data_IF_424140485582
#
_entry.id   IF_424140485582
#
_cell.length_a   1.000
_cell.length_b   1.000
_cell.length_c   1.000
_cell.angle_alpha   90.00
_cell.angle_beta   90.00
_cell.angle_gamma   90.00
#
_symmetry.space_group_name_H-M   'P 1'
#
loop_
_entity.id
_entity.type
_entity.pdbx_description
1 polymer ?
#
# COMPACT_ATOMS: atom_id res chain seq x y z
N UNK A 1 23.12 9.88 -5.03
CA UNK A 1 22.33 9.27 -5.81
C UNK A 1 22.42 7.51 -5.29
N UNK A 2 21.23 6.80 -5.21
CA UNK A 2 21.39 5.37 -5.23
C UNK A 2 22.09 4.93 -6.53
N UNK A 3 21.82 5.61 -7.96
CA UNK A 3 22.65 4.97 -8.56
C UNK A 3 23.88 6.15 -9.79
N UNK A 4 24.75 6.56 -8.79
CA UNK A 4 25.77 7.58 -9.59
C UNK A 4 26.62 7.42 -10.44
N UNK A 5 26.70 6.08 -10.27
CA UNK A 5 27.21 5.22 -12.19
C UNK A 5 26.08 4.99 -12.98
N UNK A 6 26.12 5.71 -13.71
CA UNK A 6 25.26 5.29 -15.43
C UNK A 6 25.47 4.33 -15.71
N UNK A 7 26.93 3.77 -15.92
CA UNK A 7 27.33 2.23 -16.59
C UNK A 7 26.37 0.91 -15.61
N UNK A 8 26.74 1.12 -14.55
CA UNK A 8 26.24 0.03 -13.56
C UNK A 8 24.61 -0.06 -13.98
N UNK A 9 24.56 1.14 -13.70
CA UNK A 9 22.66 1.08 -13.66
C UNK A 9 22.19 0.45 -14.84
N UNK A 10 22.97 0.99 -15.90
CA UNK A 10 22.24 0.19 -17.35
C UNK A 10 22.74 -1.36 -17.35
N UNK A 11 24.03 -1.77 -16.80
CA UNK A 11 24.30 -3.36 -16.69
C UNK A 11 23.16 -4.02 -15.60
N UNK A 12 22.98 -2.93 -14.89
CA UNK A 12 21.68 -4.01 -13.90
C UNK A 12 20.98 -4.43 -14.54
N UNK A 13 20.07 -3.44 -14.74
CA UNK A 13 18.51 -2.70 -15.70
C UNK A 13 19.01 -3.75 -17.03
N UNK A 14 19.93 -4.22 -17.61
CA UNK A 14 19.85 -4.77 -18.46
C UNK A 14 19.56 -6.66 -18.00
N UNK A 15 20.49 -7.01 -16.59
CA UNK A 15 20.43 -8.18 -16.51
C UNK A 15 19.08 -8.67 -15.61
N UNK A 16 18.28 -7.65 -14.99
CA UNK A 16 17.14 -7.56 -14.69
C UNK A 16 16.01 -7.79 -15.55
N UNK A 17 16.48 -7.16 -16.77
CA UNK A 17 15.40 -7.04 -17.96
C UNK A 17 15.62 -8.61 -19.01
N UNK A 18 16.31 -9.34 -18.32
CA UNK A 18 16.41 -10.88 -19.14
C UNK A 18 15.64 -12.00 -18.10
N UNK A 19 14.93 -11.52 -17.18
CA UNK A 19 14.46 -12.48 -16.26
C UNK A 19 12.96 -12.29 -16.92
N UNK A 20 12.57 -13.43 -16.75
CA UNK A 20 10.95 -13.88 -17.74
C UNK A 20 10.09 -14.99 -17.18
N UNK A 21 9.46 -14.57 -16.01
CA UNK A 21 8.98 -15.43 -14.98
C UNK A 21 7.26 -14.92 -14.38
N UNK A 22 6.44 -16.25 -14.41
CA UNK A 22 5.20 -15.21 -14.22
C UNK A 22 4.69 -15.16 -13.02
N UNK A 23 5.69 -15.09 -12.44
CA UNK A 23 5.77 -15.11 -10.63
C UNK A 23 6.60 -13.68 -10.59
N UNK A 24 7.01 -13.40 -11.69
CA UNK A 24 8.01 -11.82 -11.64
C UNK A 24 7.52 -10.94 -12.54
N UNK A 25 7.08 -9.40 -12.32
CA UNK A 25 6.52 -8.44 -13.02
C UNK A 25 8.02 -8.09 -13.69
N UNK A 26 8.14 -8.12 -14.94
CA UNK A 26 9.24 -8.16 -16.24
C UNK A 26 9.31 -6.48 -16.23
N UNK A 27 10.51 -6.73 -16.38
CA UNK A 27 11.50 -5.04 -16.68
C UNK A 27 11.14 -4.81 -17.96
N UNK A 28 10.71 -4.08 -18.35
CA UNK A 28 10.66 -3.82 -19.82
C UNK A 28 11.57 -2.99 -20.30
N UNK A 29 12.05 -1.80 -19.49
CA UNK A 29 12.83 -0.43 -19.93
C UNK A 29 13.46 0.25 -19.13
N UNK A 30 14.50 0.75 -19.75
CA UNK A 30 14.92 2.01 -18.42
C UNK A 30 15.43 3.31 -19.10
N UNK A 31 15.83 4.18 -18.74
CA UNK A 31 16.19 5.48 -19.08
C UNK A 31 17.30 5.76 -18.15
N UNK A 32 18.36 5.84 -19.36
CA UNK A 32 20.05 6.73 -18.23
C UNK A 32 20.22 7.98 -19.34
N UNK A 33 19.56 9.42 -18.22
CA UNK A 33 20.07 10.25 -19.24
C UNK A 33 20.67 11.26 -18.21
N UNK A 34 21.61 11.70 -18.02
CA UNK A 34 22.54 12.58 -17.25
C UNK A 34 22.22 12.79 -15.97
N UNK A 35 21.46 13.13 -14.97
CA UNK A 35 21.35 12.38 -13.87
C UNK A 35 19.83 11.68 -13.55
N UNK A 36 18.96 11.63 -14.12
CA UNK A 36 18.04 10.88 -14.29
C UNK A 36 18.17 9.41 -14.52
N UNK A 37 17.48 8.40 -13.67
CA UNK A 37 17.77 6.72 -13.49
C UNK A 37 16.36 6.60 -13.52
N UNK A 38 15.60 5.77 -14.23
CA UNK A 38 14.37 5.54 -14.64
C UNK A 38 14.48 4.39 -14.89
N UNK A 39 13.15 3.61 -14.37
CA UNK A 39 13.13 1.79 -14.82
C UNK A 39 11.69 1.90 -15.19
N UNK A 40 11.44 0.92 -16.21
CA UNK A 40 10.02 0.91 -16.75
C UNK A 40 9.23 -0.72 -16.85
N UNK A 41 8.18 -0.95 -16.07
CA UNK A 41 8.02 -2.22 -15.94
C UNK A 41 6.73 -2.48 -16.74
N UNK A 42 6.04 -3.63 -16.53
CA UNK A 42 5.23 -4.24 -16.95
C UNK A 42 3.67 -3.57 -16.14
N UNK A 43 2.66 -3.22 -16.52
CA UNK A 43 1.53 -2.68 -15.50
C UNK A 43 0.95 -3.83 -14.89
N UNK A 44 0.57 -3.72 -13.68
CA UNK A 44 -0.20 -5.01 -12.63
C UNK A 44 -1.30 -4.12 -12.38
N UNK A 45 -2.75 -4.35 -13.06
CA UNK A 45 -3.53 -3.97 -12.95
C UNK A 45 -4.59 -3.63 -11.55
N UNK A 46 -4.24 -5.14 -10.71
CA UNK A 46 -4.97 -5.83 -9.85
C UNK A 46 -4.66 -5.37 -8.37
N UNK A 47 -3.80 -4.18 -8.10
CA UNK A 47 -3.38 -3.40 -7.13
C UNK A 47 -2.26 -4.56 -6.27
N UNK A 48 -1.42 -3.76 -5.33
CA UNK A 48 -0.55 -4.61 -4.25
C UNK A 48 -1.37 -5.72 -3.52
N UNK A 49 -0.07 -6.46 -2.71
CA UNK A 49 -0.72 -7.61 -1.74
C UNK A 49 -1.10 -6.28 -0.28
N UNK A 50 -0.09 -5.59 -0.07
CA UNK A 50 -0.97 -4.38 0.93
C UNK A 50 -1.80 -3.78 0.99
N UNK A 51 -2.37 -3.66 -0.42
CA UNK A 51 -4.01 -3.18 -0.38
C UNK A 51 -4.97 -4.00 -0.59
N UNK A 52 -4.68 -5.17 -0.79
CA UNK A 52 -5.57 -6.48 -1.14
C UNK A 52 -5.83 -7.12 0.42
N UNK A 53 -4.66 -7.27 1.46
CA UNK A 53 -4.80 -7.71 2.29
C UNK A 53 -5.10 -6.85 4.01
N UNK A 54 -4.94 -5.57 3.60
CA UNK A 54 -4.94 -4.90 4.71
C UNK A 54 -5.68 -3.72 4.68
N UNK A 55 -6.50 -3.46 3.24
CA UNK A 55 -6.98 -2.32 3.29
C UNK A 55 -8.34 -2.56 2.95
N UNK A 56 -8.72 -3.53 2.52
CA UNK A 56 -9.98 -3.85 1.52
C UNK A 56 -10.89 -4.39 2.67
N UNK A 57 -12.00 -3.72 2.82
CA UNK A 57 -12.77 -3.96 4.56
C UNK A 57 -13.82 -4.63 3.93
N UNK A 58 -14.30 -4.83 2.72
CA UNK A 58 -15.48 -5.42 2.68
C UNK A 58 -15.05 -6.74 1.92
N UNK A 59 -14.01 -7.12 1.95
CA UNK A 59 -13.35 -8.58 1.44
C UNK A 59 -11.92 -9.25 1.99
N UNK A 60 -12.49 -9.89 2.67
CA UNK A 60 -11.21 -10.60 3.28
C UNK A 60 -10.23 -11.60 2.52
N UNK A 61 -9.12 -11.56 2.08
CA UNK A 61 -8.28 -12.37 1.25
C UNK A 61 -9.02 -13.48 1.92
N UNK A 62 -9.09 -14.44 0.84
CA UNK A 62 -9.36 -15.86 1.59
C UNK A 62 -8.02 -16.79 1.26
N UNK A 63 -8.15 -17.27 2.75
CA UNK A 63 -7.15 -18.58 2.32
C UNK A 63 -6.00 -19.21 1.72
N UNK A 64 -6.79 -19.44 0.51
CA UNK A 64 -6.14 -19.79 -0.56
C UNK A 64 -5.59 -18.79 -1.81
N UNK A 65 -6.17 -17.59 -1.57
CA UNK A 65 -5.23 -16.45 -2.28
C UNK A 65 -3.92 -16.10 -1.27
N UNK A 66 -3.80 -16.27 0.11
CA UNK A 66 -2.36 -16.37 0.86
C UNK A 66 -1.69 -17.30 0.87
N UNK A 67 -2.00 -18.04 0.42
CA UNK A 67 -1.20 -19.62 0.10
C UNK A 67 -0.27 -19.56 -1.53
N UNK A 68 -1.11 -18.88 -2.41
CA UNK A 68 -0.51 -18.66 -4.01
C UNK A 68 0.07 -17.56 -3.80
N UNK A 69 -0.04 -16.49 -3.02
CA UNK A 69 0.94 -15.77 -2.67
C UNK A 69 2.39 -15.73 -1.94
N UNK A 70 2.39 -16.68 -0.80
CA UNK A 70 3.65 -17.00 -0.54
C UNK A 70 4.03 -18.11 -1.52
N UNK A 71 3.67 -18.79 -2.26
CA UNK A 71 4.37 -19.59 -3.08
C UNK A 71 4.58 -19.04 -4.23
N UNK A 72 3.82 -17.71 -5.13
CA UNK A 72 4.78 -17.35 -5.97
C UNK A 72 5.57 -16.45 -5.79
N UNK A 73 5.74 -15.84 -4.11
CA UNK A 73 6.81 -15.30 -3.78
C UNK A 73 8.20 -16.11 -3.39
N UNK A 74 8.17 -17.60 -3.04
CA UNK A 74 9.00 -18.15 -3.01
C UNK A 74 9.37 -19.08 -4.92
N UNK A 75 8.95 -18.91 -5.19
CA UNK A 75 8.65 -19.48 -6.68
C UNK A 75 9.64 -18.12 -7.41
N UNK A 76 9.61 -16.40 -7.27
CA UNK A 76 9.85 -15.76 -8.15
C UNK A 76 11.40 -15.54 -7.47
N UNK A 77 11.71 -15.93 -6.07
CA UNK A 77 13.16 -15.87 -5.49
C UNK A 77 13.85 -16.84 -5.90
N UNK A 78 13.50 -18.06 -6.18
CA UNK A 78 14.21 -19.26 -6.53
C UNK A 78 14.94 -19.01 -7.68
N UNK A 79 13.74 -18.82 -9.08
CA UNK A 79 13.75 -18.13 -9.96
C UNK A 79 14.77 -16.84 -10.19
N UNK A 80 14.95 -15.99 -9.59
CA UNK A 80 15.98 -15.31 -9.82
C UNK A 80 17.15 -15.56 -9.21
N UNK A 81 17.16 -16.63 -7.82
CA UNK A 81 18.03 -16.91 -7.92
C UNK A 81 19.31 -18.17 -8.82
N UNK A 82 18.10 -18.88 -9.42
CA UNK A 82 18.64 -19.36 -10.19
C UNK A 82 19.72 -18.18 -11.57
N UNK A 83 19.29 -16.81 -11.59
CA UNK A 83 19.65 -16.29 -12.55
C UNK A 83 20.62 -15.48 -12.23
N UNK A 84 21.41 -15.86 -11.14
CA UNK A 84 22.26 -14.96 -10.38
C UNK A 84 22.12 -13.83 -9.49
N UNK A 85 20.73 -13.89 -8.96
CA UNK A 85 20.18 -12.80 -7.91
C UNK A 85 20.09 -13.45 -6.53
N UNK A 86 21.45 -12.83 -6.09
CA UNK A 86 21.36 -13.59 -4.37
C UNK A 86 20.47 -12.46 -3.18
N UNK A 87 20.41 -11.49 -3.77
CA UNK A 87 19.73 -10.80 -2.80
C UNK A 87 18.64 -9.99 -3.90
N UNK A 88 17.73 -8.94 -2.61
CA UNK A 88 15.96 -8.45 -2.92
C UNK A 88 15.87 -7.87 -1.78
N UNK A 89 16.24 -6.00 -1.92
CA UNK A 89 16.39 -5.33 -1.37
C UNK A 89 14.99 -5.18 -0.78
N UNK A 90 13.95 -5.20 -1.17
CA UNK A 90 12.79 -4.52 -0.80
C UNK A 90 11.22 -5.39 -0.63
N UNK A 91 11.69 -6.26 -0.10
CA UNK A 91 10.69 -7.91 0.04
C UNK A 91 9.40 -7.49 0.79
N UNK A 92 8.19 -7.16 0.50
CA UNK A 92 7.42 -6.90 1.38
C UNK A 92 5.79 -6.83 0.63
N UNK A 93 4.73 -6.92 1.27
CA UNK A 93 3.61 -6.72 0.92
C UNK A 93 3.06 -5.34 -0.06
N UNK A 94 4.14 -4.46 -0.18
CA UNK A 94 4.13 -3.30 -1.58
C UNK A 94 4.72 -3.69 -2.58
N UNK A 95 5.58 -5.04 -2.98
CA UNK A 95 6.63 -5.43 -3.65
C UNK A 95 5.90 -6.50 -4.22
N UNK A 96 4.70 -7.04 -3.88
CA UNK A 96 3.92 -8.15 -4.49
C UNK A 96 2.63 -7.08 -5.05
N UNK A 97 2.27 -7.95 -6.30
CA UNK A 97 1.31 -7.28 -7.35
C UNK A 97 0.68 -8.22 -7.76
N UNK A 98 -0.53 -7.64 -8.68
CA UNK A 98 -1.33 -8.69 -9.04
C UNK A 98 -1.59 -8.15 -10.95
N UNK A 99 -1.32 -8.96 -11.74
CA UNK A 99 -1.25 -9.17 -12.91
C UNK A 99 -3.24 -9.49 -13.46
N UNK A 100 -3.67 -9.23 -14.62
CA UNK A 100 -4.91 -8.79 -15.16
C UNK A 100 -5.16 -10.03 -14.47
N UNK A 101 -5.25 -11.71 -14.66
CA UNK A 101 -5.81 -12.63 -14.02
C UNK A 101 -5.90 -12.78 -12.55
N UNK A 102 -5.22 -12.20 -11.90
CA UNK A 102 -5.32 -11.85 -10.35
C UNK A 102 -4.28 -12.96 -9.70
N UNK A 103 -3.53 -13.18 -10.31
CA UNK A 103 -1.97 -13.86 -9.87
C UNK A 103 -1.21 -13.10 -8.97
N UNK A 104 -0.43 -13.47 -8.28
CA UNK A 104 0.14 -13.14 -7.62
C UNK A 104 1.51 -12.43 -8.31
N UNK A 105 2.24 -11.45 -8.69
CA UNK A 105 4.11 -11.27 -8.67
C UNK A 105 4.76 -10.78 -8.02
N UNK A 106 5.41 -10.94 -8.09
CA UNK A 106 7.10 -10.29 -6.98
C UNK A 106 7.52 -8.77 -7.93
N UNK A 107 7.81 -7.48 -7.80
CA UNK A 107 8.19 -6.96 -8.31
C UNK A 107 9.30 -6.84 -9.27
N UNK A 108 10.23 -6.94 -9.87
CA UNK A 108 11.31 -6.91 -10.24
C UNK A 108 11.92 -5.87 -9.73
N UNK A 109 11.66 -4.70 -9.39
CA UNK A 109 12.57 -3.43 -8.73
C UNK A 109 13.48 -4.06 -7.32
N UNK A 110 13.05 -4.67 -7.01
CA UNK A 110 14.02 -4.97 -5.55
C UNK A 110 15.27 -6.01 -6.00
N UNK A 111 15.26 -6.15 -7.14
CA UNK A 111 16.21 -6.75 -7.58
C UNK A 111 17.85 -5.91 -8.20
N UNK A 112 17.08 -4.45 -8.13
CA UNK A 112 18.17 -3.33 -8.49
C UNK A 112 19.05 -3.37 -7.30
N UNK A 113 20.07 -3.62 -7.36
CA UNK A 113 21.23 -3.03 -6.66
C UNK A 113 21.42 -1.87 -6.35
N UNK A 114 21.95 -0.83 -5.31
CA UNK A 114 21.68 0.11 -4.93
C UNK A 114 23.32 -0.08 -4.77
N UNK A 115 23.76 0.83 -5.24
CA UNK A 115 25.68 0.92 -4.75
C UNK A 115 25.57 1.88 -3.74
N UNK A 116 25.50 1.86 -2.85
CA UNK A 116 26.05 2.91 -0.77
C UNK A 116 27.55 2.82 -1.30
N UNK A 117 28.44 3.69 -1.35
CA UNK A 117 29.21 3.45 -0.55
C UNK A 117 29.64 3.13 1.02
N UNK A 118 30.52 2.64 1.26
CA UNK A 118 30.50 0.92 2.23
C UNK A 118 30.72 1.92 3.50
N UNK A 119 30.45 2.96 4.11
CA UNK A 119 30.42 3.60 5.29
C UNK A 119 29.26 4.17 6.07
N UNK A 120 28.50 3.09 6.34
CA UNK A 120 27.68 2.71 7.10
C UNK A 120 27.92 1.80 8.18
N UNK A 121 28.44 1.20 9.01
CA UNK A 121 28.89 0.65 9.99
C UNK A 121 28.56 1.65 11.36
N UNK A 122 27.12 0.92 11.83
CA UNK A 122 26.76 1.00 13.39
C UNK A 122 25.62 1.11 13.63
N UNK A 123 24.91 -0.04 13.80
CA UNK A 123 23.74 -0.21 14.46
C UNK A 123 22.42 -0.09 14.45
N UNK A 124 21.83 -1.14 13.43
CA UNK A 124 20.69 -1.18 14.13
C UNK A 124 19.94 -2.84 13.05
N UNK A 125 19.52 -4.02 14.08
CA UNK A 125 18.62 -4.92 13.53
C UNK A 125 18.45 -5.47 12.53
N UNK A 126 18.84 -7.29 12.10
CA UNK A 126 19.24 -7.88 11.69
C UNK A 126 18.19 -7.73 10.15
N UNK A 127 16.78 -6.81 10.46
CA UNK A 127 16.21 -7.03 9.47
C UNK A 127 16.03 -6.51 7.89
N UNK A 128 17.58 -6.61 7.70
CA UNK A 128 18.04 -6.28 6.39
C UNK A 128 18.00 -7.68 5.52
N UNK A 129 18.13 -8.93 6.07
CA UNK A 129 18.00 -10.21 5.66
C UNK A 129 16.92 -10.79 4.87
N UNK A 130 17.03 -10.84 3.81
CA UNK A 130 16.37 -11.44 2.84
C UNK A 130 15.00 -12.87 3.22
N UNK A 131 15.19 -13.94 4.30
CA UNK A 131 14.60 -14.73 5.01
C UNK A 131 13.92 -13.72 5.88
N UNK A 132 14.35 -13.04 6.64
CA UNK A 132 13.26 -12.47 8.28
C UNK A 132 12.60 -11.67 6.97
N UNK A 133 12.58 -10.86 6.09
CA UNK A 133 11.68 -10.03 5.53
C UNK A 133 10.31 -11.18 4.81
N UNK A 134 11.00 -12.46 4.10
CA UNK A 134 9.96 -13.69 3.73
C UNK A 134 9.12 -13.91 5.20
N UNK A 135 9.93 -13.78 6.11
CA UNK A 135 9.37 -14.35 7.34
C UNK A 135 8.42 -13.20 8.00
N UNK A 136 8.78 -12.33 7.91
CA UNK A 136 7.79 -10.93 8.20
C UNK A 136 6.57 -11.23 7.29
N UNK A 137 6.76 -11.51 5.71
CA UNK A 137 5.88 -11.21 4.94
C UNK A 137 4.43 -12.51 5.38
N UNK A 138 5.47 -13.88 5.50
CA UNK A 138 3.94 -15.08 6.24
C UNK A 138 3.37 -14.53 7.63
N UNK A 139 4.12 -13.77 8.58
CA UNK A 139 3.28 -13.17 9.26
C UNK A 139 2.25 -12.20 8.70
N UNK A 140 2.49 -11.38 7.89
CA UNK A 140 1.27 -10.60 7.99
C UNK A 140 0.42 -11.39 6.63
N UNK A 141 0.98 -12.55 6.30
CA UNK A 141 -0.18 -13.99 5.59
C UNK A 141 -1.12 -14.36 6.68
N UNK A 142 -0.75 -14.47 7.45
CA UNK A 142 -1.40 -15.01 8.56
C UNK A 142 -2.29 -14.22 9.39
N UNK A 143 -1.95 -13.28 9.41
CA UNK A 143 -2.78 -12.32 10.35
C UNK A 143 -3.65 -11.08 9.77
N UNK A 144 -3.23 -11.49 8.48
CA UNK A 144 -4.00 -10.22 7.46
C UNK A 144 -3.81 -8.65 7.76
N UNK A 145 -2.62 -8.58 8.88
CA UNK A 145 -2.09 -7.28 9.85
C UNK A 145 -0.89 -6.92 8.86
N UNK A 146 -0.58 -5.56 8.78
CA UNK A 146 0.75 -4.89 8.11
C UNK A 146 1.55 -4.91 9.45
N UNK A 147 2.34 -5.95 9.78
CA UNK A 147 3.60 -5.78 10.60
C UNK A 147 4.72 -5.42 10.05
N UNK A 148 5.49 -4.11 11.45
CA UNK A 148 6.67 -4.18 11.25
C UNK A 148 7.62 -4.63 11.18
N UNK A 149 8.85 -4.87 10.00
CA UNK A 149 9.42 -6.35 10.31
C UNK A 149 10.02 -6.48 11.82
N UNK A 150 10.60 -5.58 12.35
CA UNK A 150 11.45 -5.42 13.88
C UNK A 150 10.54 -6.25 14.88
N UNK A 151 9.09 -6.35 14.77
CA UNK A 151 7.82 -6.86 15.40
C UNK A 151 7.42 -8.40 15.39
N UNK A 152 8.15 -8.98 14.03
CA UNK A 152 7.47 -9.88 13.34
C UNK A 152 8.13 -10.93 14.30
N UNK A 153 9.17 -10.46 14.92
CA UNK A 153 9.26 -12.22 16.07
C UNK A 153 8.83 -11.70 17.18
N UNK A 154 8.28 -11.37 17.58
CA UNK A 154 7.47 -11.03 18.85
C UNK A 154 6.32 -11.30 18.58
N UNK A 155 5.63 -11.17 17.41
CA UNK A 155 4.38 -12.20 16.96
C UNK A 155 4.02 -13.29 16.89
N UNK A 156 5.47 -13.99 16.37
CA UNK A 156 5.53 -15.29 16.52
C UNK A 156 5.68 -15.86 17.70
N UNK A 157 7.05 -15.40 18.34
CA UNK A 157 7.52 -15.96 19.47
C UNK A 157 5.78 -16.12 21.00
N UNK A 158 5.08 -15.24 20.87
CA UNK A 158 4.28 -14.29 22.06
C UNK A 158 3.04 -15.33 21.72
N UNK A 159 2.76 -15.64 20.51
CA UNK A 159 1.90 -16.11 19.97
C UNK A 159 1.40 -17.54 19.68
N UNK A 160 -0.01 -18.48 19.75
CA UNK A 160 0.12 -19.74 18.91
C UNK A 160 -0.71 -19.37 18.04
N UNK A 161 -0.76 -20.05 16.71
CA UNK A 161 -1.40 -20.21 15.68
C UNK A 161 -2.44 -19.22 15.30
N UNK A 162 -3.51 -19.85 16.60
CA UNK A 162 -4.89 -19.74 16.64
C UNK A 162 -5.05 -17.90 17.30
N UNK A 163 -4.12 -17.74 17.80
CA UNK A 163 -3.71 -16.06 18.37
C UNK A 163 -3.58 -14.84 17.43
N UNK A 164 -2.37 -15.55 16.65
CA UNK A 164 -2.15 -15.08 15.11
C UNK A 164 -2.78 -14.94 13.75
N UNK A 165 -4.05 -16.05 13.52
CA UNK A 165 -4.01 -15.77 12.56
C UNK A 165 -5.64 -15.10 12.38
N UNK A 166 -5.83 -14.32 11.34
CA UNK A 166 -6.75 -12.99 11.00
C UNK A 166 -8.34 -13.62 11.42
N UNK A 167 -8.87 -13.04 11.87
CA UNK A 167 -10.36 -13.13 12.48
C UNK A 167 -10.94 -13.21 11.48
N UNK A 168 -11.06 -12.38 10.42
CA UNK A 168 -11.73 -11.93 9.24
C UNK A 168 -11.67 -13.19 8.51
N UNK A 169 -11.22 -14.37 8.43
CA UNK A 169 -10.85 -15.60 8.06
C UNK A 169 -12.07 -16.85 8.64
N UNK A 170 -12.87 -16.29 9.42
CA UNK A 170 -14.11 -16.86 10.52
C UNK A 170 -13.68 -18.68 10.06
N UNK A 171 -12.98 -18.86 10.46
CA UNK A 171 -12.49 -20.36 10.39
C UNK A 171 -12.23 -21.01 9.28
N UNK A 172 -12.46 -20.32 7.80
CA UNK A 172 -12.37 -20.79 6.63
C UNK A 172 -10.60 -20.85 6.68
N UNK A 173 -10.12 -21.70 7.13
CA UNK A 173 -8.77 -21.83 6.80
C UNK A 173 -8.39 -23.16 7.42
N UNK A 174 -7.18 -24.18 6.39
CA UNK A 174 -6.47 -25.37 7.49
C UNK A 174 -5.99 -25.17 8.47
N UNK A 175 -6.12 -25.90 9.48
CA UNK A 175 -5.11 -25.30 11.24
C UNK A 175 -3.46 -26.26 10.78
N UNK A 176 -3.40 -27.49 9.65
CA UNK A 176 -1.96 -28.38 9.34
C UNK A 176 -1.46 -27.03 8.76
N UNK A 177 -2.22 -26.55 7.62
CA UNK A 177 -1.90 -25.59 6.60
C UNK A 177 -1.13 -23.98 7.53
N UNK A 178 -1.95 -24.03 8.51
CA UNK A 178 -1.61 -22.50 9.10
C UNK A 178 -0.30 -22.79 10.20
N UNK A 179 -0.72 -23.70 10.90
CA UNK A 179 0.68 -24.54 11.43
C UNK A 179 2.20 -24.79 10.49
N UNK A 180 2.02 -24.93 9.46
CA UNK A 180 2.87 -25.32 8.57
C UNK A 180 3.76 -23.97 8.61
N UNK A 181 2.91 -22.63 8.33
CA UNK A 181 3.13 -21.61 7.81
C UNK A 181 4.07 -20.90 8.93
N UNK A 182 3.21 -20.97 10.27
CA UNK A 182 3.61 -20.42 11.21
C UNK A 182 5.03 -20.90 11.45
N UNK A 183 5.18 -22.64 11.50
CA UNK A 183 6.73 -22.69 11.83
C UNK A 183 7.78 -22.23 11.21
N UNK A 184 7.28 -22.25 9.66
CA UNK A 184 8.31 -21.85 8.29
C UNK A 184 8.64 -20.12 8.88
N UNK A 185 7.49 -19.26 9.60
CA UNK A 185 7.91 -17.80 9.30
C UNK A 185 8.46 -17.38 10.98
N UNK A 186 8.40 -18.88 11.82
CA UNK A 186 9.23 -19.01 12.90
C UNK A 186 10.40 -19.13 12.85
N UNK A 187 11.05 -20.20 12.00
CA UNK A 187 12.51 -20.34 11.65
C UNK A 187 13.01 -19.10 10.64
N UNK A 188 12.56 -18.58 9.70
CA UNK A 188 12.43 -17.58 9.01
C UNK A 188 13.08 -16.26 9.88
N UNK A 189 12.29 -16.08 10.95
CA UNK A 189 12.43 -14.80 11.87
C UNK A 189 13.75 -15.60 13.19
N UNK A 190 13.89 -16.36 13.16
CA UNK A 190 15.52 -16.55 14.19
C UNK A 190 16.82 -16.08 13.95
N UNK A 191 17.29 -15.21 14.03
CA UNK A 191 18.45 -14.94 13.81
C UNK A 191 19.92 -15.71 13.89
N UNK A 192 20.13 -17.07 14.01
CA UNK A 192 20.54 -18.03 14.49
C UNK A 192 21.15 -18.83 13.46
N UNK A 193 20.26 -18.51 12.43
CA UNK A 193 21.05 -19.44 10.96
C UNK A 193 20.00 -18.99 9.85
N UNK A 194 20.99 -18.16 9.36
CA UNK A 194 20.62 -17.18 8.24
C UNK A 194 21.44 -17.43 6.96
N UNK A 195 22.39 -18.57 7.41
CA UNK A 195 23.13 -19.02 6.19
C UNK A 195 22.03 -19.90 4.94
N UNK A 196 22.05 -19.46 4.26
CA UNK A 196 21.04 -20.18 3.10
C UNK A 196 19.24 -20.19 3.25
N UNK A 197 19.00 -19.63 2.48
CA UNK A 197 17.06 -19.43 1.93
C UNK A 197 17.50 -20.91 0.94
N UNK A 198 17.34 -22.00 1.52
CA UNK A 198 17.00 -23.05 0.31
C UNK A 198 15.62 -22.66 -0.45
N UNK A 199 15.51 -21.79 -0.88
CA UNK A 199 14.43 -21.44 -1.92
C UNK A 199 13.78 -22.55 -2.87
N UNK A 200 14.00 -23.47 -2.72
CA UNK A 200 14.01 -24.61 -3.20
C UNK A 200 12.81 -25.50 -2.34
N UNK A 201 13.20 -25.59 -1.00
CA UNK A 201 12.58 -26.29 -0.06
C UNK A 201 11.36 -25.49 0.09
N UNK A 202 11.37 -24.10 0.09
CA UNK A 202 10.30 -23.32 0.64
C UNK A 202 9.22 -23.47 -0.58
N UNK A 203 9.82 -23.73 -1.78
CA UNK A 203 8.76 -23.93 -2.97
C UNK A 203 8.58 -24.95 -3.21
N UNK A 204 8.78 -26.16 -2.42
CA UNK A 204 8.42 -27.92 -2.27
C UNK A 204 7.56 -27.54 -1.44
N UNK A 205 7.74 -26.93 0.16
CA UNK A 205 6.56 -26.53 0.99
C UNK A 205 5.20 -26.05 0.62
N UNK A 206 5.14 -24.89 0.05
CA UNK A 206 4.39 -24.03 -0.73
C UNK A 206 3.62 -25.31 -1.51
N UNK A 207 4.55 -25.34 -2.71
CA UNK A 207 3.90 -26.26 -4.36
C UNK A 207 3.20 -27.65 -3.09
N UNK A 208 3.36 -28.02 -2.29
CA UNK A 208 2.63 -29.28 -1.43
C UNK A 208 1.58 -28.61 -0.72
N UNK A 209 1.65 -27.73 -0.10
CA UNK A 209 0.37 -26.75 0.22
C UNK A 209 -0.79 -26.09 -0.49
N UNK A 210 -0.10 -26.05 -2.05
CA UNK A 210 -0.96 -25.12 -3.29
C UNK A 210 -1.69 -26.33 -3.51
N UNK A 211 -1.15 -27.57 -3.60
CA UNK A 211 -1.93 -28.79 -4.41
C UNK A 211 -2.80 -28.94 -3.85
N UNK A 212 -3.00 -29.06 -2.86
CA UNK A 212 -4.05 -29.77 -1.66
C UNK A 212 -5.06 -29.07 -1.63
N UNK A 213 -5.12 -27.55 -2.05
CA UNK A 213 -5.79 -26.62 -2.29
C UNK A 213 -6.41 -26.66 -3.39
N UNK A 214 -5.82 -26.95 -4.89
CA UNK A 214 -6.19 -26.78 -6.28
C UNK A 214 -7.35 -27.94 -6.37
N UNK A 215 -7.47 -28.70 -5.66
CA UNK A 215 -8.44 -30.30 -5.86
C UNK A 215 -9.91 -29.43 -5.65
N UNK A 216 -9.82 -28.21 -5.24
CA UNK A 216 -11.64 -27.42 -4.85
C UNK A 216 -12.02 -26.50 -5.73
N UNK A 217 -10.67 -25.59 -6.47
CA UNK A 217 -11.07 -24.33 -6.47
C UNK A 217 -11.18 -24.26 -8.34
N UNK A 218 -12.43 -24.20 -8.30
CA UNK A 218 -13.54 -23.65 -9.74
C UNK A 218 -12.89 -21.83 -10.05
N UNK A 219 -12.45 -21.59 -10.74
CA UNK A 219 -12.43 -19.98 -11.65
C UNK A 219 -12.88 -19.21 -11.08
N UNK A 220 -11.52 -18.21 -10.36
CA UNK A 220 -11.94 -17.14 -9.57
C UNK A 220 -12.52 -16.05 -10.47
N UNK A 221 -13.67 -15.93 -10.95
CA UNK A 221 -14.38 -14.59 -11.65
C UNK A 221 -13.99 -13.54 -10.88
N UNK A 222 -13.91 -12.49 -11.28
CA UNK A 222 -13.48 -10.72 -10.45
C UNK A 222 -15.40 -10.42 -10.59
N UNK A 223 -16.15 -9.77 -9.65
CA UNK A 223 -16.99 -8.97 -10.00
C UNK A 223 -17.06 -8.14 -11.40
N UNK A 224 -17.31 -8.25 -12.30
CA UNK A 224 -17.05 -7.26 -13.50
C UNK A 224 -17.52 -5.31 -12.64
N UNK A 225 -16.57 -4.37 -13.25
CA UNK A 225 -16.86 -3.33 -12.69
C UNK A 225 -18.46 -2.93 -13.09
N UNK A 226 -19.40 -2.61 -12.39
CA UNK A 226 -20.71 -2.94 -12.88
C UNK A 226 -20.60 -1.46 -13.94
N UNK A 227 -22.14 -1.24 -14.85
CA UNK A 227 -22.31 -0.51 -16.22
C UNK A 227 -21.93 0.94 -15.17
N UNK A 228 -21.59 1.84 -15.46
CA UNK A 228 -21.62 3.32 -15.07
C UNK A 228 -23.31 3.51 -15.56
N UNK A 229 -24.42 4.58 -14.77
CA UNK A 229 -25.85 4.90 -14.74
C UNK A 229 -25.06 6.28 -14.13
N UNK A 230 -26.09 7.26 -15.76
CA UNK A 230 -26.09 8.76 -15.55
C UNK A 230 -26.78 9.05 -14.25
N UNK A 231 -25.96 9.91 -12.99
CA UNK A 231 -27.00 10.58 -11.71
C UNK A 231 -26.88 11.51 -12.17
N UNK A 232 -28.28 11.96 -11.86
CA UNK A 232 -28.69 13.49 -11.65
C UNK A 232 -27.87 14.36 -10.82
N UNK A 233 -27.52 15.14 -11.32
CA UNK A 233 -26.77 16.43 -10.31
C UNK A 233 -27.64 16.65 -9.01
N UNK A 234 -28.78 16.29 -9.54
CA UNK A 234 -30.31 17.44 -8.26
C UNK A 234 -29.90 16.73 -6.74
N UNK A 235 -29.35 15.55 -6.12
CA UNK A 235 -29.12 15.30 -4.81
C UNK A 235 -27.77 15.51 -4.68
N UNK A 236 -26.99 16.43 -4.06
CA UNK A 236 -25.83 16.77 -3.52
C UNK A 236 -25.70 16.95 -2.12
N UNK A 237 -24.37 15.75 -1.70
CA UNK A 237 -24.42 15.59 -0.07
C UNK A 237 -23.99 17.07 0.37
N UNK A 238 -24.04 16.86 2.00
CA UNK A 238 -23.75 18.12 2.67
C UNK A 238 -22.38 18.98 1.96
N UNK A 239 -21.86 17.66 1.81
CA UNK A 239 -20.08 18.19 1.19
C UNK A 239 -20.02 18.55 -0.09
N UNK A 240 -20.84 18.25 -1.30
CA UNK A 240 -21.04 18.07 -2.51
C UNK A 240 -21.49 19.67 -2.49
N UNK A 241 -22.52 20.56 -1.88
CA UNK A 241 -22.99 21.61 -1.72
C UNK A 241 -22.49 22.36 -1.12
N UNK A 242 -21.35 22.39 0.07
CA UNK A 242 -20.49 23.11 0.39
C UNK A 242 -19.54 23.25 -1.01
N UNK A 243 -18.73 22.69 -1.53
CA UNK A 243 -17.94 22.59 -2.61
C UNK A 243 -18.41 22.93 -3.84
N UNK A 244 -19.47 23.21 -4.32
CA UNK A 244 -20.12 23.80 -5.08
C UNK A 244 -20.59 25.63 -5.11
N UNK A 245 -20.68 25.33 -3.48
CA UNK A 245 -20.77 26.79 -2.80
C UNK A 245 -19.58 27.52 -2.72
N UNK A 246 -17.85 27.32 -2.91
CA UNK A 246 -17.00 27.41 -2.64
C UNK A 246 -17.06 27.87 -1.34
N UNK A 247 -17.80 27.24 -0.14
CA UNK A 247 -18.04 27.21 1.45
C UNK A 247 -16.78 26.39 1.54
N UNK A 248 -15.38 27.22 1.99
CA UNK A 248 -14.55 26.76 2.37
C UNK A 248 -14.46 26.52 4.13
N UNK A 249 -15.93 27.58 4.82
CA UNK A 249 -16.23 27.48 6.08
C UNK A 249 -16.84 26.14 6.42
N UNK A 250 -17.87 26.14 5.51
CA UNK A 250 -18.73 24.56 5.76
C UNK A 250 -18.03 23.09 5.37
N UNK A 251 -16.84 23.38 4.34
CA UNK A 251 -16.55 22.24 4.08
C UNK A 251 -15.06 22.01 4.72
N UNK A 252 -14.72 23.40 5.75
CA UNK A 252 -13.90 22.77 7.21
C UNK A 252 -14.85 22.28 8.12
N UNK A 253 -15.79 22.63 8.39
CA UNK A 253 -16.62 22.11 9.49
C UNK A 253 -16.72 20.75 9.10
N UNK A 254 -17.54 20.20 8.26
CA UNK A 254 -17.34 18.87 7.43
C UNK A 254 -16.21 17.79 7.62
N UNK A 255 -14.91 18.05 7.30
CA UNK A 255 -13.86 17.58 7.55
C UNK A 255 -13.34 17.97 9.16
N UNK A 256 -13.69 18.70 9.94
CA UNK A 256 -13.52 18.42 11.34
C UNK A 256 -14.32 17.39 11.86
N UNK A 257 -15.64 17.09 11.26
CA UNK A 257 -16.44 16.32 11.95
C UNK A 257 -16.52 14.97 11.18
N UNK A 258 -15.60 14.54 9.96
CA UNK A 258 -15.12 13.25 9.22
C UNK A 258 -14.35 12.58 10.17
N UNK A 259 -14.95 11.19 10.34
CA UNK A 259 -13.98 10.03 11.08
C UNK A 259 -13.21 9.54 10.46
N UNK A 260 -12.58 10.30 9.12
CA UNK A 260 -12.69 9.27 7.70
C UNK A 260 -11.38 8.51 8.17
N UNK A 261 -10.45 8.56 9.12
CA UNK A 261 -9.35 7.78 9.48
C UNK A 261 -9.47 7.35 10.82
N UNK A 262 -10.86 6.82 11.40
CA UNK A 262 -10.94 6.16 12.58
C UNK A 262 -10.73 4.70 12.81
N UNK A 263 -11.17 3.93 11.16
CA UNK A 263 -10.58 2.62 10.31
C UNK A 263 -9.61 2.42 10.49
N UNK A 264 -8.19 3.38 10.11
CA UNK A 264 -6.76 3.07 9.83
C UNK A 264 -6.41 3.89 11.09
N UNK A 265 -6.86 4.37 12.39
CA UNK A 265 -6.36 4.60 13.58
C UNK A 265 -6.56 3.57 14.75
N UNK A 266 -7.85 2.81 14.45
CA UNK A 266 -8.00 1.60 14.96
C UNK A 266 -7.31 0.47 14.49
N UNK A 267 -6.76 -0.35 13.51
CA UNK A 267 -6.43 -1.02 12.87
C UNK A 267 -4.26 -0.60 13.07
N UNK A 268 -4.15 0.16 13.17
CA UNK A 268 -2.70 0.63 13.38
C UNK A 268 -2.15 1.21 14.42
N UNK A 269 -1.61 0.61 15.97
CA UNK A 269 -0.44 1.11 16.54
C UNK A 269 -1.15 1.84 17.59
N UNK A 270 -1.21 0.76 18.65
CA UNK A 270 -1.86 1.85 20.39
C UNK A 270 -0.22 1.70 20.98
N UNK A 271 1.03 1.54 20.27
CA UNK A 271 2.45 1.49 21.42
C UNK A 271 3.51 1.35 20.81
N UNK A 272 3.54 1.35 19.85
CA UNK A 272 5.36 1.38 19.43
C UNK A 272 6.02 1.79 18.62
N UNK A 273 6.24 2.73 18.25
CA UNK A 273 8.15 3.31 18.36
C UNK A 273 8.18 4.78 18.90
N UNK A 274 9.20 5.12 19.93
CA UNK A 274 9.37 6.72 19.78
C UNK A 274 9.12 8.00 18.59
N UNK A 275 9.37 7.25 17.18
CA UNK A 275 9.46 7.83 16.18
C UNK A 275 7.63 7.52 15.80
N UNK A 276 6.72 6.79 16.03
CA UNK A 276 5.47 6.77 15.91
C UNK A 276 4.65 7.65 17.00
N UNK A 277 5.34 7.70 17.87
CA UNK A 277 5.29 9.22 18.87
C UNK A 277 5.31 10.14 18.77
N UNK A 278 5.98 10.43 17.72
CA UNK A 278 6.30 11.66 16.97
C UNK A 278 5.82 12.27 15.74
N UNK A 279 5.26 10.92 14.98
CA UNK A 279 4.13 11.44 13.72
C UNK A 279 3.05 11.50 14.37
N UNK A 280 2.48 10.60 15.59
CA UNK A 280 1.51 10.89 16.10
C UNK A 280 0.72 12.20 16.70
N UNK A 281 2.41 12.33 17.62
CA UNK A 281 2.35 13.98 18.15
C UNK A 281 2.18 15.29 16.79
N UNK A 282 2.76 15.23 16.05
CA UNK A 282 3.21 16.53 15.13
C UNK A 282 1.51 15.90 14.32
N UNK A 283 0.84 14.92 14.05
CA UNK A 283 -0.51 14.80 13.46
C UNK A 283 -1.04 15.22 14.56
N UNK A 284 -1.64 15.24 15.76
CA UNK A 284 -2.43 16.10 16.71
C UNK A 284 -2.22 17.34 16.91
N UNK A 285 -1.01 17.72 16.57
CA UNK A 285 -0.71 18.98 16.67
C UNK A 285 -0.98 19.92 15.18
N UNK A 286 -0.92 18.66 13.87
CA UNK A 286 -1.37 19.77 12.78
C UNK A 286 -2.93 19.81 12.62
N UNK A 287 -3.86 18.67 13.34
CA UNK A 287 -5.44 18.35 14.05
C UNK A 287 -5.77 19.69 14.43
N UNK A 288 -4.77 19.86 15.68
CA UNK A 288 -5.38 21.08 16.72
C UNK A 288 -5.81 22.27 15.99
N UNK A 289 -4.41 22.47 15.14
CA UNK A 289 -4.38 23.75 14.21
C UNK A 289 -4.94 24.00 13.73
N UNK A 290 -5.69 23.16 12.19
CA UNK A 290 -6.98 22.95 11.35
C UNK A 290 -8.00 23.27 12.50
N UNK A 291 -7.79 22.12 13.25
CA UNK A 291 -9.44 23.23 14.14
C UNK A 291 -9.55 24.35 14.57
N UNK A 292 -8.90 25.09 15.08
CA UNK A 292 -8.40 26.26 15.88
C UNK A 292 -8.41 27.38 14.08
N UNK A 293 -8.19 26.89 13.18
CA UNK A 293 -8.26 27.73 12.14
C UNK A 293 -6.74 28.30 11.83
N UNK A 294 -5.56 27.75 12.70
CA UNK A 294 -4.00 27.96 12.19
C UNK A 294 -3.68 27.19 10.93
N UNK A 295 -4.21 27.66 9.81
CA UNK A 295 -3.85 27.19 8.30
C UNK A 295 -2.63 26.70 8.20
N UNK A 296 -1.36 27.88 8.54
CA UNK A 296 -0.34 27.99 8.23
C UNK A 296 0.65 26.98 9.05
N UNK A 297 0.36 26.79 10.46
CA UNK A 297 0.70 25.83 11.50
C UNK A 297 0.45 24.16 11.22
N UNK A 298 -1.19 24.06 10.58
CA UNK A 298 -1.30 22.86 10.11
C UNK A 298 -0.84 22.36 8.87
N UNK A 299 -0.52 23.24 7.99
CA UNK A 299 0.04 22.97 6.60
C UNK A 299 1.75 22.04 7.00
N UNK A 300 2.18 23.00 8.02
CA UNK A 300 3.71 23.06 7.90
C UNK A 300 3.71 21.29 8.94
N UNK A 301 2.96 20.91 9.53
CA UNK A 301 2.36 19.78 10.32
C UNK A 301 2.06 18.57 9.43
N UNK A 302 1.28 18.85 8.87
CA UNK A 302 0.92 18.01 7.74
C UNK A 302 1.84 17.44 6.32
N UNK A 303 2.58 18.65 5.94
CA UNK A 303 3.90 18.27 5.04
C UNK A 303 4.58 17.85 5.94
N UNK A 304 5.40 17.58 7.11
CA UNK A 304 6.83 17.03 7.91
C UNK A 304 5.79 15.59 7.79
N UNK A 305 4.46 14.75 7.90
CA UNK A 305 4.06 13.91 8.05
C UNK A 305 4.26 13.22 6.74
N UNK A 306 3.77 13.81 5.10
CA UNK A 306 4.08 13.54 4.15
C UNK A 306 5.05 13.51 3.71
N UNK A 307 6.25 14.55 3.91
CA UNK A 307 7.59 14.07 3.74
C UNK A 307 8.08 12.84 4.08
N UNK A 308 8.20 12.50 5.42
CA UNK A 308 8.30 11.06 6.18
C UNK A 308 8.18 10.19 5.58
N UNK A 309 7.54 9.92 4.51
CA UNK A 309 6.82 9.00 3.27
C UNK A 309 6.82 7.39 4.14
N UNK A 310 5.93 7.47 5.45
CA UNK A 310 5.67 6.15 6.08
C UNK A 310 4.38 5.94 5.98
N UNK A 311 3.25 6.65 6.43
CA UNK A 311 1.90 6.18 6.56
C UNK A 311 1.50 7.13 5.67
N UNK A 312 0.06 6.92 5.28
CA UNK A 312 -0.50 7.65 4.07
C UNK A 312 -2.07 8.20 4.57
N UNK A 313 -2.80 9.26 5.24
CA UNK A 313 -4.03 9.28 5.60
C UNK A 313 -4.46 10.04 4.99
N UNK A 314 -5.57 9.77 4.28
CA UNK A 314 -6.78 10.61 3.36
C UNK A 314 -6.95 11.98 4.28
N UNK A 315 -7.08 11.87 5.22
CA UNK A 315 -7.18 13.36 5.97
C UNK A 315 -6.35 13.98 5.82
N UNK A 316 -5.05 13.83 5.94
CA UNK A 316 -4.06 14.73 5.81
C UNK A 316 -3.59 15.29 4.95
N UNK A 317 -4.21 14.81 3.60
CA UNK A 317 -3.88 15.42 2.14
C UNK A 317 -5.41 16.21 2.22
N UNK A 318 -6.99 16.21 2.64
CA UNK A 318 -7.62 16.82 2.35
C UNK A 318 -7.63 18.07 3.23
N UNK A 319 -7.19 17.97 4.63
CA UNK A 319 -6.96 19.02 5.64
C UNK A 319 -6.22 20.00 5.05
N UNK A 320 -4.91 19.70 4.44
CA UNK A 320 -4.13 20.36 3.81
C UNK A 320 -3.88 21.00 2.73
N UNK A 321 -4.75 20.09 2.14
CA UNK A 321 -5.72 20.66 0.52
C UNK A 321 -6.20 22.21 0.69
N UNK A 322 -7.44 21.87 1.91
CA UNK A 322 -7.80 22.80 2.42
C UNK A 322 -7.64 23.93 3.25
N UNK A 323 -6.26 23.59 4.13
CA UNK A 323 -5.56 24.64 4.27
C UNK A 323 -5.35 25.32 3.73
N UNK A 324 -4.19 24.74 2.16
CA UNK A 324 -4.05 26.07 0.81
C UNK A 324 -4.95 26.33 0.40
N UNK A 325 -6.37 25.95 -0.16
CA UNK A 325 -7.53 26.75 -0.25
C UNK A 325 -7.52 28.04 0.20
N UNK A 326 -8.06 28.10 1.87
CA UNK A 326 -7.88 28.88 2.54
C UNK A 326 -6.97 30.25 2.55
N UNK A 327 -5.29 29.42 2.70
CA UNK A 327 -3.89 30.47 2.41
C UNK A 327 -3.79 30.70 0.76
N UNK A 328 -4.75 30.84 -0.38
CA UNK A 328 -5.32 31.33 -1.32
C UNK A 328 -4.19 30.39 -2.21
N UNK A 329 -3.89 29.60 -1.97
CA UNK A 329 -2.57 28.60 -2.81
C UNK A 329 -3.50 27.56 -3.54
N UNK A 330 -4.45 28.13 -4.78
CA UNK A 330 -5.14 26.61 -4.88
C UNK A 330 -4.25 25.41 -6.01
N UNK A 331 -3.23 25.72 -6.77
CA UNK A 331 -2.39 24.94 -7.20
C UNK A 331 -1.88 23.85 -6.56
N UNK A 332 -1.32 24.45 -5.16
CA UNK A 332 -0.65 23.01 -4.03
C UNK A 332 -1.97 22.55 -3.55
N UNK A 333 -3.49 22.87 -3.69
CA UNK A 333 -4.10 22.79 -3.53
C UNK A 333 -4.99 21.18 -3.82
N UNK A 334 -4.70 21.84 -5.53
CA UNK A 334 -5.02 21.20 -6.35
C UNK A 334 -4.07 19.79 -6.57
N UNK A 335 -2.42 19.68 -6.68
CA UNK A 335 -1.75 19.14 -6.08
C UNK A 335 -2.08 17.60 -5.39
N UNK A 336 -2.19 18.27 -3.71
CA UNK A 336 -3.06 17.56 -3.09
C UNK A 336 -4.46 16.34 -3.53
N UNK A 337 -5.23 17.30 -3.75
CA UNK A 337 -5.88 16.26 -4.07
C UNK A 337 -5.73 15.44 -5.45
N UNK A 338 -4.74 15.82 -6.33
CA UNK A 338 -4.92 14.71 -7.42
C UNK A 338 -3.41 13.68 -6.62
N UNK A 339 -3.04 13.80 -5.47
CA UNK A 339 -2.14 12.77 -4.97
C UNK A 339 -2.68 11.88 -3.98
N UNK A 340 -3.90 12.68 -3.58
CA UNK A 340 -5.21 12.23 -2.65
C UNK A 340 -5.95 10.89 -3.68
N UNK A 341 -6.31 11.52 -4.69
CA UNK A 341 -7.00 10.47 -5.66
C UNK A 341 -5.85 9.64 -6.08
N UNK A 342 -4.80 9.56 -6.44
CA UNK A 342 -3.84 8.58 -7.17
C UNK A 342 -3.80 7.56 -5.89
N UNK A 343 -3.46 7.88 -4.36
CA UNK A 343 -3.21 7.13 -3.72
C UNK A 343 -4.90 6.31 -2.96
N UNK A 344 -6.14 7.03 -2.83
CA UNK A 344 -7.58 6.73 -2.65
C UNK A 344 -8.19 6.64 -3.68
N UNK A 345 -8.36 6.34 -4.89
CA UNK A 345 -9.15 6.26 -6.24
C UNK A 345 -10.39 6.42 -5.78
N UNK A 346 -11.04 5.66 -4.85
CA UNK A 346 -12.47 5.52 -4.51
C UNK A 346 -13.02 6.37 -3.18
N UNK A 347 -12.34 7.45 -3.08
CA UNK A 347 -12.41 8.51 -2.11
C UNK A 347 -12.69 9.75 -2.72
N UNK A 348 -14.32 9.71 -2.72
CA UNK A 348 -15.01 11.16 -3.06
C UNK A 348 -14.71 12.57 -2.76
N UNK A 349 -14.08 12.38 -1.29
CA UNK A 349 -13.24 14.19 -0.43
C UNK A 349 -12.33 14.32 -1.54
N UNK A 350 -11.67 13.87 -2.16
CA UNK A 350 -10.29 13.76 -3.14
C UNK A 350 -10.98 14.53 -4.58
N UNK A 351 -11.70 14.38 -4.88
CA UNK A 351 -12.60 14.77 -6.16
C UNK A 351 -13.12 15.97 -6.24
N UNK A 352 -13.88 16.16 -4.50
CA UNK A 352 -14.65 17.44 -3.97
C UNK A 352 -13.98 18.23 -4.04
N UNK A 353 -12.76 18.12 -3.55
CA UNK A 353 -11.68 19.07 -2.55
C UNK A 353 -10.96 19.89 -4.19
N UNK A 354 -10.73 18.84 -5.42
CA UNK A 354 -9.92 19.34 -6.62
C UNK A 354 -11.14 19.92 -7.58
N UNK A 355 -11.80 20.01 -7.53
CA UNK A 355 -13.06 21.03 -7.56
C UNK A 355 -13.67 22.13 -7.19
N UNK A 356 -12.86 21.96 -6.01
CA UNK A 356 -12.68 24.02 -5.54
C UNK A 356 -11.32 24.54 -5.90
N UNK A 357 -10.34 23.63 -5.64
CA UNK A 357 -9.42 24.18 -6.22
C UNK A 357 -9.15 24.41 -7.89
N UNK A 358 -9.91 24.01 -8.66
CA UNK A 358 -10.23 23.57 -10.74
C UNK A 358 -10.51 25.25 -10.38
N UNK A 359 -11.60 25.37 -9.17
CA UNK A 359 -12.83 26.65 -9.93
C UNK A 359 -11.75 27.52 -9.82
N UNK A 360 -11.16 28.11 -8.36
CA UNK A 360 -10.22 29.15 -8.07
C UNK A 360 -9.12 29.35 -9.01
N UNK A 361 -8.81 28.17 -9.55
CA UNK A 361 -8.13 28.44 -10.80
C UNK A 361 -8.42 28.79 -12.22
N UNK A 362 -9.62 28.89 -12.21
CA UNK A 362 -10.72 29.90 -13.19
C UNK A 362 -11.18 28.72 -14.32
N UNK A 363 -10.26 27.30 -13.89
CA UNK A 363 -11.03 25.85 -14.42
C UNK A 363 -12.03 25.21 -14.27
N UNK A 364 -13.64 26.24 -14.96
CA UNK A 364 -14.85 25.68 -14.53
C UNK A 364 -15.34 24.72 -14.84
N UNK A 365 -14.34 24.20 -16.25
CA UNK A 365 -15.53 23.08 -16.96
C UNK A 365 -14.73 22.01 -16.10
N UNK A 366 -13.30 21.41 -16.01
CA UNK A 366 -13.03 20.90 -15.04
C UNK A 366 -13.62 20.59 -13.91
N UNK A 367 -13.59 22.10 -13.23
CA UNK A 367 -14.28 22.07 -11.58
C UNK A 367 -15.75 21.05 -11.71
N UNK A 368 -16.16 21.43 -12.99
CA UNK A 368 -17.74 20.90 -12.57
C UNK A 368 -18.11 19.30 -13.33
N UNK A 369 -16.66 18.79 -14.32
CA UNK A 369 -16.56 17.39 -14.38
C UNK A 369 -15.94 16.59 -13.27
N UNK A 370 -14.76 17.30 -12.60
CA UNK A 370 -14.60 16.40 -11.27
C UNK A 370 -15.74 16.53 -9.98
N UNK A 371 -16.63 17.63 -10.12
CA UNK A 371 -17.60 17.52 -9.10
C UNK A 371 -18.63 16.49 -9.62
N UNK A 372 -18.84 16.37 -10.54
CA UNK A 372 -20.17 15.32 -11.11
C UNK A 372 -19.13 14.29 -10.96
N UNK A 373 -18.15 13.89 -10.90
CA UNK A 373 -17.40 12.48 -10.92
C UNK A 373 -17.56 12.41 -9.08
N UNK A 374 -16.90 13.37 -8.51
CA UNK A 374 -17.12 12.84 -6.85
C UNK A 374 -18.73 12.85 -6.24
N UNK A 375 -19.82 13.57 -7.13
CA UNK A 375 -21.16 12.48 -6.57
C UNK A 375 -21.21 11.23 -7.04
N UNK A 376 -21.02 10.81 -8.65
CA UNK A 376 -21.07 9.60 -8.94
C UNK A 376 -20.17 8.50 -8.00
N UNK A 377 -18.88 8.97 -7.43
CA UNK A 377 -18.08 7.79 -6.71
C UNK A 377 -19.02 7.85 -5.19
N UNK A 378 -19.25 9.22 -4.61
CA UNK A 378 -20.04 8.79 -3.45
C UNK A 378 -21.26 8.16 -3.09
N UNK A 379 -22.01 8.17 -4.56
CA UNK A 379 -23.24 7.41 -4.68
C UNK A 379 -23.33 6.11 -4.87
N UNK A 380 -22.07 5.46 -5.93
CA UNK A 380 -21.51 4.25 -5.39
C UNK A 380 -21.05 3.55 -4.09
N UNK A 381 -20.91 4.40 -3.10
CA UNK A 381 -20.00 4.08 -2.40
C UNK A 381 -21.55 4.10 -0.77
N UNK A 382 -22.13 5.09 -1.27
CA UNK A 382 -23.40 4.50 -0.19
C UNK A 382 -24.69 3.51 -0.59
N UNK A 383 -24.62 3.08 -1.65
CA UNK A 383 -25.91 2.27 -2.12
C UNK A 383 -24.73 0.48 -1.64
N UNK A 384 -23.54 0.58 -1.84
CA UNK A 384 -22.41 -0.32 -1.51
C UNK A 384 -22.71 -0.50 0.04
N UNK A 385 -22.77 0.52 0.75
CA UNK A 385 -22.77 0.17 2.09
C UNK A 385 -24.57 0.13 3.12
N UNK A 386 -25.41 0.42 1.60
CA UNK A 386 -26.84 -0.03 2.25
C UNK A 386 -26.93 -1.52 1.73
N UNK A 387 -25.98 -2.41 0.86
CA UNK A 387 -25.97 -3.22 0.55
C UNK A 387 -25.63 -4.24 1.36
N UNK A 388 -24.64 -4.04 2.42
CA UNK A 388 -23.68 -4.71 3.63
C UNK A 388 -24.83 -5.04 4.55
#
# INVERSE_FOLDING_TARGET
MAWSDPYQFVEEAHRVGKLRHNSVVNLIGYCCDGNERLLVAAFMPNDTLAKRLFHRKIQTMEWEMRLRVAFCVAQALDYCSGGGFTSYNNLSAYSVLFNEDGDACLSCFGLMKEFKDDQRTTGSVNSESLIFRFGTLLVNLLSGKQIPPSHAPEMIHCKSVVELIDPNLKGKFSAEEATIIFKLASQCLQYEDIESLNTKDLVTTFETLHTKTNVKASSYVLPEMAKRKDVSLNQLSTLGDACLKLDLKAIHKILVMAEDDKELVELSFEEWLEEVKDIQEVRKRGDQAFLEQDFETAIDCYSQLIEFRRMVYPSVYARRCLCYLFCNQPDRALKDGMVAQQLFPDWPTAFYLQSVALSKLNMITDSADTLKEATLLEATRQHQEEES
#
